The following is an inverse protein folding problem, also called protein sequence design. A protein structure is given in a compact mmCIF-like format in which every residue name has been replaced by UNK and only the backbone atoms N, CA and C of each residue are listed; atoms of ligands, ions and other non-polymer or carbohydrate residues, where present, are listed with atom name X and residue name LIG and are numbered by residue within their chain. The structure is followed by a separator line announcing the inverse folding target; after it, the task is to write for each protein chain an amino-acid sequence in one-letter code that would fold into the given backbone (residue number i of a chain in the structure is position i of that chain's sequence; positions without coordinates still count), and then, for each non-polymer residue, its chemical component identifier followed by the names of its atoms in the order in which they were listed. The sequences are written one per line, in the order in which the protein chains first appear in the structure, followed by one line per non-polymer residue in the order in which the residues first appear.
data_IF_630157983546
#
_entry.id   IF_630157983546
#
_cell.length_a   1.000
_cell.length_b   1.000
_cell.length_c   1.000
_cell.angle_alpha   90.00
_cell.angle_beta   90.00
_cell.angle_gamma   90.00
#
_symmetry.space_group_name_H-M   'P 1'
#
loop_
_entity.id
_entity.type
_entity.pdbx_description
1 polymer ?
#
# COMPACT_ATOMS: atom_id res chain seq x y z
N UNK A 1 3.22 -20.02 -14.20
CA UNK A 1 2.49 -19.27 -13.38
C UNK A 1 2.43 -17.82 -13.83
N UNK A 2 1.21 -17.68 -12.50
CA UNK A 2 0.67 -16.13 -12.89
C UNK A 2 1.48 -14.69 -12.86
N UNK A 3 1.17 -14.08 -13.47
CA UNK A 3 2.19 -12.66 -13.79
C UNK A 3 1.78 -12.06 -12.39
N UNK A 4 2.01 -12.75 -11.05
CA UNK A 4 2.30 -12.33 -10.18
C UNK A 4 3.29 -11.51 -9.36
N UNK A 5 3.68 -10.44 -9.38
CA UNK A 5 4.60 -9.75 -9.24
C UNK A 5 4.64 -7.95 -8.19
N UNK A 6 5.38 -8.05 -7.37
CA UNK A 6 5.20 -6.75 -6.33
C UNK A 6 6.69 -6.21 -6.03
N UNK A 7 6.82 -5.05 -6.62
CA UNK A 7 8.36 -4.60 -5.91
C UNK A 7 8.18 -3.19 -5.19
N UNK A 8 9.49 -2.92 -4.36
CA UNK A 8 9.69 -2.07 -3.09
C UNK A 8 10.77 -1.03 -3.97
N UNK A 9 10.40 0.31 -3.73
CA UNK A 9 11.50 1.46 -3.51
C UNK A 9 12.37 1.24 -2.19
N UNK A 10 13.66 1.00 -3.19
CA UNK A 10 14.97 0.56 -2.00
C UNK A 10 15.60 2.38 -1.68
N UNK A 11 15.08 3.23 -2.31
CA UNK A 11 15.32 4.43 -2.17
C UNK A 11 14.59 5.41 -1.13
N UNK A 12 14.50 4.72 -0.50
CA UNK A 12 13.33 5.04 0.74
C UNK A 12 13.88 5.61 1.92
N UNK A 13 13.45 6.45 3.20
CA UNK A 13 14.35 7.16 4.45
C UNK A 13 14.41 5.38 5.30
N UNK A 14 13.40 4.94 5.13
CA UNK A 14 12.91 3.58 5.89
C UNK A 14 13.79 2.54 5.54
N UNK A 15 14.40 2.40 4.34
CA UNK A 15 15.08 1.45 3.80
C UNK A 15 16.82 1.65 3.51
N UNK A 16 17.22 3.02 4.26
CA UNK A 16 18.25 3.74 4.00
C UNK A 16 19.30 2.74 5.19
N UNK A 17 20.47 2.49 4.34
CA UNK A 17 21.31 1.84 5.57
C UNK A 17 21.17 -0.08 5.07
N UNK A 18 19.57 0.05 5.66
CA UNK A 18 19.58 -1.76 5.19
C UNK A 18 19.54 -2.12 4.27
N UNK A 19 19.20 -1.54 3.23
CA UNK A 19 18.93 -1.94 1.57
C UNK A 19 20.31 -2.44 0.85
N UNK A 20 21.35 -1.26 0.95
CA UNK A 20 22.75 -1.38 0.84
C UNK A 20 23.74 -2.73 1.30
N UNK A 21 23.54 -3.12 2.49
CA UNK A 21 23.91 -4.42 2.72
C UNK A 21 23.52 -5.76 2.59
N UNK A 22 21.77 -6.11 2.82
CA UNK A 22 21.04 -6.52 2.06
C UNK A 22 19.56 -6.40 1.85
N UNK A 23 19.25 -6.13 0.31
CA UNK A 23 17.92 -5.44 0.07
C UNK A 23 17.28 -6.61 0.50
N UNK A 24 17.19 -7.76 0.43
CA UNK A 24 16.06 -8.69 0.84
C UNK A 24 16.01 -8.76 2.33
N UNK A 25 16.63 -9.14 3.25
CA UNK A 25 16.55 -8.45 4.42
C UNK A 25 15.61 -7.40 4.40
N UNK A 26 16.02 -6.46 4.06
CA UNK A 26 15.56 -4.84 4.50
C UNK A 26 14.06 -5.45 4.19
N UNK A 27 12.98 -6.28 3.43
CA UNK A 27 12.05 -6.18 3.39
C UNK A 27 11.42 -6.47 4.33
N UNK A 28 12.04 -7.58 5.24
CA UNK A 28 11.66 -8.38 6.29
C UNK A 28 11.76 -7.12 7.46
N UNK A 29 13.50 -6.51 7.74
CA UNK A 29 13.40 -5.63 9.05
C UNK A 29 13.09 -4.26 9.02
N UNK A 30 13.11 -3.95 7.72
CA UNK A 30 12.76 -2.20 7.65
C UNK A 30 11.22 -2.14 7.70
N UNK A 31 10.40 -3.36 7.21
CA UNK A 31 8.75 -2.64 7.20
C UNK A 31 8.81 -1.91 6.27
N UNK A 32 8.92 -1.87 4.77
CA UNK A 32 8.49 -1.39 4.02
C UNK A 32 6.80 -0.79 3.97
N UNK A 33 6.11 0.59 3.97
CA UNK A 33 4.66 0.34 4.21
C UNK A 33 4.52 0.29 3.19
N UNK A 34 4.37 0.31 1.81
CA UNK A 34 3.76 0.75 0.98
C UNK A 34 5.15 0.09 -0.21
N UNK A 35 4.10 -0.79 -1.62
CA UNK A 35 4.76 -0.91 -2.38
C UNK A 35 4.65 0.14 -3.49
N UNK A 36 5.67 0.10 -3.86
CA UNK A 36 5.88 0.73 -5.43
C UNK A 36 5.00 0.65 -6.76
N UNK A 37 5.13 -1.28 -7.23
CA UNK A 37 4.67 -1.57 -8.07
C UNK A 37 3.81 -2.70 -7.60
N UNK A 38 2.71 -3.23 -8.45
CA UNK A 38 2.15 -4.49 -7.85
C UNK A 38 1.28 -5.33 -9.51
N UNK A 39 1.45 -5.78 -9.56
CA UNK A 39 0.80 -6.73 -10.92
C UNK A 39 0.22 -8.04 -10.20
N UNK A 40 -1.43 -8.17 -10.71
CA UNK A 40 -1.97 -9.95 -10.17
C UNK A 40 -2.59 -10.19 -11.20
N UNK A 41 -2.41 -11.28 -12.18
CA UNK A 41 -2.77 -12.36 -13.34
C UNK A 41 -2.21 -11.06 -14.59
N UNK A 42 -1.20 -10.31 -14.23
CA UNK A 42 -0.77 -9.75 -15.45
C UNK A 42 -1.55 -8.58 -15.44
N UNK A 43 -2.03 -7.84 -14.84
CA UNK A 43 -2.92 -6.99 -14.46
C UNK A 43 -2.60 -5.77 -13.59
N UNK A 44 -1.42 -4.50 -13.75
CA UNK A 44 -1.45 -3.51 -12.75
C UNK A 44 -2.10 -2.88 -12.19
N UNK A 45 -1.96 -3.05 -10.68
CA UNK A 45 -2.83 -2.43 -9.96
C UNK A 45 -2.15 -1.75 -9.39
N UNK A 46 -0.67 -1.00 -9.25
CA UNK A 46 -0.31 0.07 -8.36
C UNK A 46 1.07 0.07 -9.05
N UNK A 47 1.38 1.29 -9.79
CA UNK A 47 2.42 2.03 -10.62
C UNK A 47 3.09 3.57 -9.45
N UNK A 48 3.81 3.26 -9.64
CA UNK A 48 4.50 4.43 -8.90
C UNK A 48 4.36 5.09 -7.53
N UNK A 49 3.34 3.97 -7.09
CA UNK A 49 3.24 3.85 -5.32
C UNK A 49 1.47 4.36 -5.54
N UNK A 50 0.87 4.29 -6.40
CA UNK A 50 0.14 5.11 -6.48
C UNK A 50 -1.33 3.83 -7.08
N UNK A 51 -2.62 3.65 -6.96
CA UNK A 51 -3.60 2.38 -7.22
C UNK A 51 -3.93 3.11 -8.56
N UNK A 52 -3.71 2.18 -9.42
CA UNK A 52 -4.03 2.53 -10.98
C UNK A 52 -6.12 2.34 -11.17
N UNK A 53 -6.58 1.02 -9.97
CA UNK A 53 -7.92 0.73 -10.68
C UNK A 53 -8.89 1.65 -9.68
N UNK A 54 -8.60 2.70 -8.72
CA UNK A 54 -9.42 2.97 -8.28
C UNK A 54 -8.98 4.49 -7.71
N UNK A 55 -10.06 5.53 -7.26
CA UNK A 55 -10.30 6.56 -7.21
C UNK A 55 -10.26 6.52 -5.01
N UNK A 56 -8.95 6.81 -5.26
CA UNK A 56 -8.75 6.51 -3.66
C UNK A 56 -9.54 8.12 -2.26
N UNK A 57 -9.45 9.26 -3.17
CA UNK A 57 -9.74 9.87 -2.12
C UNK A 57 -11.63 9.83 -2.34
N UNK A 58 -12.12 9.96 -2.90
CA UNK A 58 -13.57 9.35 -2.85
C UNK A 58 -13.83 8.16 -2.15
N UNK A 59 -12.97 6.90 -2.14
CA UNK A 59 -13.15 5.97 -1.14
C UNK A 59 -12.97 6.13 0.16
N UNK A 60 -12.01 6.82 0.08
CA UNK A 60 -11.66 7.57 1.93
C UNK A 60 -12.74 8.30 2.25
N UNK A 61 -13.28 9.10 1.71
CA UNK A 61 -14.25 9.76 1.83
C UNK A 61 -16.13 8.88 2.29
N UNK A 62 -16.04 8.08 1.42
CA UNK A 62 -17.11 7.45 1.51
C UNK A 62 -16.76 6.72 2.62
N UNK A 63 -15.86 5.58 2.97
CA UNK A 63 -15.09 5.10 4.04
C UNK A 63 -15.28 5.89 5.31
N UNK A 64 -14.63 7.12 5.44
CA UNK A 64 -15.09 8.03 6.59
C UNK A 64 -16.74 8.38 7.16
N UNK A 65 -17.44 8.30 6.19
CA UNK A 65 -19.02 8.79 6.13
C UNK A 65 -19.30 7.40 6.83
N UNK A 66 -18.96 6.02 6.59
CA UNK A 66 -19.91 4.90 7.26
C UNK A 66 -19.17 5.18 8.68
N UNK A 67 -17.98 5.27 8.76
CA UNK A 67 -17.46 4.70 10.10
C UNK A 67 -18.30 5.90 11.08
N UNK A 68 -18.39 7.21 10.27
CA UNK A 68 -19.42 8.37 11.53
C UNK A 68 -20.39 8.08 11.54
N UNK A 69 -21.21 7.25 10.52
CA UNK A 69 -22.63 6.63 10.51
C UNK A 69 -22.67 5.51 11.74
N UNK A 70 -21.56 4.59 11.75
CA UNK A 70 -21.49 3.45 12.55
C UNK A 70 -21.64 3.91 14.00
N UNK A 71 -20.81 5.05 14.68
CA UNK A 71 -20.69 5.57 15.30
C UNK A 71 -22.10 6.62 16.16
N UNK A 72 -22.40 6.79 14.83
CA UNK A 72 -24.29 7.79 15.19
C UNK A 72 -24.88 6.50 15.75
N UNK A 73 -25.31 5.49 15.00
CA UNK A 73 -26.13 4.45 15.23
C UNK A 73 -25.55 3.43 16.84
N UNK A 74 -24.32 3.48 17.10
CA UNK A 74 -24.07 2.71 18.53
C UNK A 74 -24.72 4.00 19.68
N UNK A 75 -24.76 5.58 19.15
CA UNK A 75 -25.10 6.29 20.89
C UNK A 75 -24.15 6.57 21.20
N UNK A 76 -22.61 6.89 20.20
CA UNK A 76 -21.37 7.25 20.65
C UNK A 76 -21.12 8.40 20.00
N UNK A 77 -21.37 9.56 18.96
CA UNK A 77 -21.78 10.37 18.37
C UNK A 77 -22.09 11.61 19.48
#
# INVERSE_FOLDING_TARGET
KAADIVAFDLDTLGMAGAAVHDPVAALLFCAPHSVNFAMVNGRVLVQDGHLQSLELPGLIERHNQAARGLLQRAGLA
#
